data_IF_930841300775
#
_entry.id   IF_930841300775
#
_cell.length_a   1.000
_cell.length_b   1.000
_cell.length_c   1.000
_cell.angle_alpha   90.00
_cell.angle_beta   90.00
_cell.angle_gamma   90.00
#
_symmetry.space_group_name_H-M   'P 1'
#
loop_
_entity.id
_entity.type
_entity.pdbx_description
1 polymer ?
#
# COMPACT_ATOMS: atom_id res chain seq x y z
N UNK A 1 -21.63 -63.11 18.44
CA UNK A 1 -19.91 -63.31 18.15
C UNK A 1 -19.76 -61.72 17.36
N UNK A 2 -19.04 -60.60 17.92
CA UNK A 2 -18.99 -59.45 17.33
C UNK A 2 -18.55 -59.22 16.35
N UNK A 3 -18.82 -58.11 15.72
CA UNK A 3 -18.63 -57.78 14.31
C UNK A 3 -17.25 -56.53 14.68
N UNK A 4 -16.30 -56.58 13.48
CA UNK A 4 -15.48 -55.31 13.12
C UNK A 4 -15.21 -55.57 11.54
N UNK A 5 -15.45 -54.89 10.76
CA UNK A 5 -14.82 -54.58 10.21
C UNK A 5 -13.98 -53.92 10.02
N UNK A 6 -12.80 -53.46 9.45
CA UNK A 6 -11.23 -52.90 9.39
C UNK A 6 -11.07 -52.55 8.67
N UNK A 7 -11.69 -51.15 7.98
CA UNK A 7 -11.23 -50.80 7.14
C UNK A 7 -9.45 -50.00 7.00
N UNK A 8 -8.81 -50.99 6.06
CA UNK A 8 -7.11 -50.51 6.14
C UNK A 8 -6.97 -49.66 5.60
N UNK A 9 -6.80 -48.12 5.67
CA UNK A 9 -6.39 -47.09 5.25
C UNK A 9 -5.21 -47.24 4.06
N UNK A 10 -5.14 -46.79 2.75
CA UNK A 10 -3.94 -47.29 1.80
C UNK A 10 -3.42 -45.90 1.95
N UNK A 11 -2.56 -46.28 2.82
CA UNK A 11 -1.73 -44.73 3.04
C UNK A 11 -0.15 -44.79 1.88
N UNK A 12 -0.52 -43.38 1.11
CA UNK A 12 0.31 -43.20 0.05
C UNK A 12 1.75 -43.45 -0.25
N UNK A 13 2.03 -45.15 -0.64
CA UNK A 13 3.51 -45.10 -1.04
C UNK A 13 4.75 -43.91 -1.83
N UNK A 14 4.78 -43.17 -1.16
CA UNK A 14 5.80 -41.93 -1.48
C UNK A 14 7.19 -42.95 -2.08
N UNK A 15 6.85 -43.19 -3.37
CA UNK A 15 8.50 -43.73 -3.70
C UNK A 15 9.28 -42.82 -3.59
N UNK A 16 10.20 -42.46 -2.62
CA UNK A 16 12.02 -42.65 -2.72
C UNK A 16 12.24 -43.02 -4.07
N UNK A 17 12.23 -42.41 -4.42
CA UNK A 17 13.42 -42.31 -6.05
C UNK A 17 14.47 -41.85 -6.00
N UNK A 18 15.29 -42.58 -4.64
CA UNK A 18 16.59 -42.44 -4.83
C UNK A 18 17.60 -42.87 -5.75
N UNK A 19 17.73 -41.53 -6.30
CA UNK A 19 18.55 -41.31 -7.12
C UNK A 19 19.96 -41.65 -7.23
N UNK A 20 20.71 -42.30 -7.43
CA UNK A 20 22.03 -43.87 -7.52
C UNK A 20 23.11 -42.47 -8.05
N UNK A 21 23.44 -41.17 -7.36
CA UNK A 21 24.34 -40.45 -8.14
C UNK A 21 25.38 -41.23 -6.60
N UNK A 22 25.89 -42.01 -6.98
CA UNK A 22 27.84 -42.38 -6.25
C UNK A 22 28.06 -41.68 -6.82
N UNK A 23 29.08 -40.60 -5.82
CA UNK A 23 30.53 -40.07 -6.02
C UNK A 23 30.20 -38.38 -6.58
N UNK A 24 29.53 -37.92 -5.87
CA UNK A 24 29.75 -36.12 -5.01
C UNK A 24 29.03 -35.76 -4.24
N UNK A 25 29.82 -36.17 -2.65
CA UNK A 25 29.37 -35.57 -1.59
C UNK A 25 29.65 -34.17 -1.56
N UNK A 26 28.92 -33.23 -2.60
CA UNK A 26 28.66 -32.00 -2.50
C UNK A 26 27.86 -31.64 -1.39
N UNK A 27 28.34 -31.26 -0.28
CA UNK A 27 27.53 -30.54 0.64
C UNK A 27 26.43 -29.71 0.15
N UNK A 28 25.08 -30.31 -0.19
CA UNK A 28 23.56 -29.14 -0.72
C UNK A 28 23.37 -28.62 1.17
N UNK A 29 23.52 -27.50 1.00
CA UNK A 29 23.70 -26.68 2.30
C UNK A 29 22.06 -26.35 1.50
N UNK A 30 20.95 -26.56 2.30
CA UNK A 30 20.03 -25.40 1.95
C UNK A 30 19.89 -24.28 1.95
N UNK A 31 19.85 -23.52 0.92
CA UNK A 31 20.38 -22.00 0.73
C UNK A 31 19.41 -21.07 1.51
N UNK A 32 20.09 -20.12 2.40
CA UNK A 32 19.21 -19.06 3.21
C UNK A 32 17.81 -18.42 2.63
N UNK A 33 17.07 -18.01 3.34
CA UNK A 33 15.77 -17.44 3.10
C UNK A 33 15.79 -16.38 1.92
N UNK A 34 17.17 -15.56 2.49
CA UNK A 34 17.29 -14.33 2.04
C UNK A 34 18.31 -15.02 0.21
N UNK A 35 19.09 -16.31 0.90
CA UNK A 35 19.35 -16.18 -0.97
C UNK A 35 18.22 -16.57 -1.79
N UNK A 36 17.76 -17.18 -1.29
CA UNK A 36 16.30 -17.60 -2.24
C UNK A 36 15.42 -16.67 -2.50
N UNK A 37 15.58 -15.39 -1.93
CA UNK A 37 14.17 -14.14 -2.01
C UNK A 37 15.45 -13.45 -3.22
N UNK A 38 16.88 -13.53 -2.83
CA UNK A 38 17.45 -12.45 -3.92
C UNK A 38 17.27 -13.01 -5.27
N UNK A 39 17.64 -14.66 -5.37
CA UNK A 39 17.71 -15.38 -6.53
C UNK A 39 16.48 -15.03 -7.69
N UNK A 40 15.16 -15.29 -6.83
CA UNK A 40 14.19 -15.35 -7.11
C UNK A 40 13.58 -13.42 -8.03
N UNK A 41 14.00 -12.84 -7.18
CA UNK A 41 14.04 -11.40 -7.56
C UNK A 41 15.35 -10.79 -8.51
N UNK A 42 16.13 -11.75 -8.68
CA UNK A 42 17.52 -11.26 -8.89
C UNK A 42 17.54 -10.46 -10.39
N UNK A 43 16.52 -10.81 -11.29
CA UNK A 43 16.45 -10.05 -12.89
C UNK A 43 14.84 -9.37 -12.67
N UNK A 44 14.14 -8.58 -11.44
CA UNK A 44 13.46 -8.03 -11.24
C UNK A 44 13.42 -7.20 -10.42
N UNK A 45 13.20 -5.70 -10.96
CA UNK A 45 13.19 -4.27 -10.35
C UNK A 45 12.07 -3.72 -9.11
N UNK A 46 12.30 -5.03 -8.27
CA UNK A 46 10.64 -4.67 -7.14
C UNK A 46 11.23 -3.24 -6.59
N UNK A 47 12.19 -3.07 -6.22
CA UNK A 47 12.61 -1.38 -5.85
C UNK A 47 11.51 -0.38 -6.45
N UNK A 48 12.02 -0.58 -8.18
CA UNK A 48 11.85 0.49 -8.91
C UNK A 48 9.99 0.42 -8.83
N UNK A 49 9.45 -0.68 -9.29
CA UNK A 49 8.23 -1.28 -9.24
C UNK A 49 7.40 -0.40 -8.06
N UNK A 50 7.69 -0.56 -6.80
CA UNK A 50 7.44 -0.01 -5.85
C UNK A 50 7.27 1.47 -5.49
N UNK A 51 8.80 2.09 -5.80
CA UNK A 51 8.34 3.64 -6.71
C UNK A 51 7.55 4.26 -7.44
N UNK A 52 7.56 3.58 -8.13
CA UNK A 52 6.39 3.93 -8.80
C UNK A 52 4.48 3.66 -8.62
N UNK A 53 4.43 2.84 -8.02
CA UNK A 53 3.56 2.18 -7.38
C UNK A 53 3.05 3.51 -6.04
N UNK A 54 3.92 3.37 -5.68
CA UNK A 54 3.83 4.86 -4.49
C UNK A 54 3.70 6.00 -4.83
N UNK A 55 4.29 6.64 -6.12
CA UNK A 55 3.84 7.41 -7.29
C UNK A 55 2.60 7.73 -7.79
N UNK A 56 1.97 6.67 -8.19
CA UNK A 56 0.64 6.54 -8.81
C UNK A 56 -0.20 6.65 -7.60
N UNK A 57 0.00 5.77 -6.23
CA UNK A 57 -0.93 6.31 -5.12
C UNK A 57 -1.07 7.26 -4.47
N UNK A 58 0.14 7.70 -4.47
CA UNK A 58 0.33 9.83 -4.19
C UNK A 58 -0.15 10.71 -4.87
N UNK A 59 -0.21 10.26 -6.41
CA UNK A 59 -1.27 11.10 -7.90
C UNK A 59 -2.71 10.95 -7.32
N UNK A 60 -2.91 9.70 -6.99
CA UNK A 60 -4.47 9.57 -6.95
C UNK A 60 -4.89 10.14 -5.54
N UNK A 61 -4.11 10.04 -4.80
CA UNK A 61 -4.78 10.46 -3.38
C UNK A 61 -4.26 12.04 -3.44
N UNK A 62 -3.94 12.68 -4.45
CA UNK A 62 -3.57 14.05 -4.22
C UNK A 62 -3.09 14.24 -5.58
N UNK A 63 -3.97 14.81 -6.50
CA UNK A 63 -3.56 15.40 -7.99
C UNK A 63 -3.32 16.63 -8.33
N UNK A 64 -2.52 16.87 -9.13
CA UNK A 64 -2.07 17.86 -9.28
C UNK A 64 -3.08 19.43 -9.62
N UNK A 65 -3.11 20.30 -9.06
CA UNK A 65 -3.50 21.40 -8.84
C UNK A 65 -3.63 21.81 -10.72
N UNK A 66 -5.15 22.08 -11.04
CA UNK A 66 -5.10 22.69 -12.76
C UNK A 66 -4.09 23.33 -13.24
N UNK A 67 -3.58 23.59 -14.12
CA UNK A 67 -3.16 25.19 -14.46
C UNK A 67 -4.05 26.00 -14.69
N UNK A 68 -4.12 27.19 -14.34
CA UNK A 68 -4.70 28.24 -13.85
C UNK A 68 -5.29 28.53 -15.28
N UNK A 69 -6.26 28.03 -16.45
CA UNK A 69 -6.62 28.16 -17.44
C UNK A 69 -7.68 29.20 -17.67
N UNK A 70 -7.03 30.12 -18.29
CA UNK A 70 -7.98 31.43 -18.81
C UNK A 70 -8.80 30.95 -20.26
N UNK A 71 -9.98 30.40 -19.78
CA UNK A 71 -11.14 30.22 -20.52
C UNK A 71 -11.41 31.57 -21.53
N UNK A 72 -11.64 32.05 -22.44
CA UNK A 72 -11.79 32.90 -23.34
C UNK A 72 -12.85 33.40 -23.39
N UNK A 73 -13.31 34.49 -22.06
CA UNK A 73 -14.60 35.00 -22.00
C UNK A 73 -15.20 35.95 -23.54
N UNK A 74 -16.41 36.42 -23.72
CA UNK A 74 -17.19 36.83 -24.35
C UNK A 74 -15.89 38.95 -24.14
N UNK A 75 -15.28 39.38 -23.60
CA UNK A 75 -14.52 40.54 -23.57
C UNK A 75 -12.54 40.38 -23.40
N UNK A 76 -12.29 39.41 -24.26
CA UNK A 76 -11.01 39.52 -24.21
C UNK A 76 -10.68 39.99 -25.50
N UNK A 77 -11.99 40.22 -26.21
CA UNK A 77 -11.71 40.99 -27.74
C UNK A 77 -10.89 42.32 -27.91
N UNK A 78 -10.54 42.87 -26.73
CA UNK A 78 -9.97 44.04 -26.51
C UNK A 78 -8.32 43.97 -25.98
N UNK A 79 -7.74 44.85 -26.37
CA UNK A 79 -5.81 44.81 -26.29
C UNK A 79 -5.26 44.99 -24.72
N UNK A 80 -6.56 46.20 -24.14
CA UNK A 80 -6.55 46.25 -22.89
C UNK A 80 -6.29 45.18 -22.09
N UNK A 81 -7.48 44.39 -22.13
CA UNK A 81 -7.26 42.94 -21.40
C UNK A 81 -6.59 42.06 -21.65
N UNK A 82 -6.35 42.23 -22.85
CA UNK A 82 -5.20 41.03 -22.64
C UNK A 82 -4.01 41.39 -22.18
N UNK A 83 -3.37 42.23 -21.94
CA UNK A 83 -1.95 43.14 -21.49
C UNK A 83 -2.17 42.58 -20.14
N UNK A 84 -3.07 42.26 -19.07
CA UNK A 84 -3.51 42.07 -17.68
C UNK A 84 -3.69 40.82 -17.34
N UNK A 85 -3.00 39.85 -18.17
CA UNK A 85 -2.31 38.40 -18.16
C UNK A 85 -3.72 37.56 -17.04
N UNK A 86 -2.83 36.25 -16.52
CA UNK A 86 -4.20 35.64 -15.76
C UNK A 86 -4.15 36.71 -14.06
N UNK A 87 -5.88 36.87 -13.39
CA UNK A 87 -5.91 37.61 -12.34
C UNK A 87 -4.90 37.05 -11.26
N UNK A 88 -4.45 37.76 -9.96
CA UNK A 88 -3.63 37.97 -9.36
C UNK A 88 -4.00 36.77 -8.86
N UNK A 89 -5.10 36.93 -8.42
CA UNK A 89 -5.89 35.41 -7.33
C UNK A 89 -5.80 34.39 -7.77
N UNK A 90 -5.94 34.01 -9.24
CA UNK A 90 -5.96 32.52 -9.73
C UNK A 90 -4.66 32.21 -9.41
N UNK A 91 -3.69 32.73 -9.67
CA UNK A 91 -2.29 32.84 -9.29
C UNK A 91 -2.13 32.03 -8.50
N UNK A 92 -2.27 32.72 -7.18
CA UNK A 92 -2.06 32.51 -5.88
C UNK A 92 -2.59 31.52 -5.27
N UNK A 93 -4.00 30.98 -5.82
CA UNK A 93 -5.25 30.38 -5.52
C UNK A 93 -4.07 28.95 -5.81
N UNK A 94 -3.68 28.98 -6.93
CA UNK A 94 -2.86 27.85 -7.64
C UNK A 94 -1.53 27.61 -6.64
N UNK A 95 -1.09 28.49 -6.38
CA UNK A 95 0.59 29.00 -5.48
C UNK A 95 0.01 28.30 -4.55
N UNK A 96 -1.32 28.24 -3.84
CA UNK A 96 -2.05 27.76 -2.51
C UNK A 96 -1.74 26.04 -2.38
N UNK A 97 -2.62 26.07 -3.64
CA UNK A 97 -2.78 24.91 -3.77
C UNK A 97 -1.61 23.72 -3.97
N UNK A 98 -0.34 24.61 -4.58
CA UNK A 98 1.17 23.57 -4.71
C UNK A 98 1.72 23.38 -3.50
N UNK A 99 1.19 24.37 -2.37
CA UNK A 99 1.83 24.49 -1.00
C UNK A 99 1.17 23.23 -0.46
N UNK A 100 -0.01 23.06 -0.50
CA UNK A 100 -1.10 22.05 0.39
C UNK A 100 -0.48 20.93 -0.20
N UNK A 101 -0.17 20.56 -1.21
CA UNK A 101 0.30 19.05 -2.20
C UNK A 101 2.05 19.32 -1.25
N UNK A 102 2.14 19.93 -1.41
CA UNK A 102 3.71 19.29 -0.64
C UNK A 102 3.39 19.10 0.92
N UNK A 103 2.50 20.33 1.66
CA UNK A 103 2.61 20.18 2.70
C UNK A 103 1.61 18.26 3.11
N UNK A 104 0.91 18.22 2.17
CA UNK A 104 -0.19 16.89 2.37
C UNK A 104 1.35 15.54 1.93
N UNK A 105 2.36 15.76 1.39
CA UNK A 105 3.14 15.09 0.93
C UNK A 105 3.98 14.89 2.24
N UNK A 106 4.36 15.69 3.11
CA UNK A 106 4.86 15.51 4.45
C UNK A 106 4.14 15.05 5.59
N UNK A 107 2.69 15.87 5.41
CA UNK A 107 2.38 14.97 6.37
C UNK A 107 1.16 13.49 6.51
N UNK A 108 1.87 13.01 5.33
CA UNK A 108 1.82 11.97 5.31
C UNK A 108 2.22 10.65 6.70
N UNK A 109 1.78 9.82 7.02
CA UNK A 109 2.36 8.56 7.46
C UNK A 109 3.72 8.23 7.37
N UNK A 110 3.65 7.74 6.09
CA UNK A 110 4.35 6.80 5.63
C UNK A 110 5.51 8.03 4.93
N UNK A 111 5.36 8.97 4.95
CA UNK A 111 6.42 10.02 4.21
C UNK A 111 7.94 9.64 4.78
N UNK A 112 8.58 9.09 5.58
CA UNK A 112 10.01 8.69 6.39
C UNK A 112 10.29 7.63 5.83
N UNK A 113 9.25 6.81 5.25
CA UNK A 113 9.74 4.99 4.76
C UNK A 113 9.29 5.43 3.91
N UNK A 114 10.70 4.69 3.28
CA UNK A 114 11.23 3.84 2.02
C UNK A 114 10.51 3.02 1.13
N UNK A 115 9.95 1.87 2.04
CA UNK A 115 9.71 0.50 1.50
C UNK A 115 8.09 0.46 1.50
N UNK A 116 7.34 1.38 2.33
CA UNK A 116 6.20 1.37 3.10
C UNK A 116 5.02 2.52 2.51
N UNK A 117 3.81 1.74 1.52
CA UNK A 117 2.85 2.87 1.47
C UNK A 117 1.55 2.31 2.67
N UNK A 118 0.80 3.62 2.94
CA UNK A 118 0.27 3.46 4.01
C UNK A 118 -0.91 4.02 3.19
N UNK A 119 -2.64 3.47 3.51
CA UNK A 119 -3.89 3.75 2.75
C UNK A 119 -3.93 4.80 3.76
N UNK A 120 -4.47 6.74 3.82
CA UNK A 120 -4.70 7.23 4.50
C UNK A 120 -6.09 7.33 4.61
N UNK A 121 -6.97 6.42 3.33
CA UNK A 121 -8.18 6.69 3.36
C UNK A 121 -9.50 5.47 3.94
N UNK A 122 -9.97 5.85 4.81
CA UNK A 122 -10.71 5.29 5.88
C UNK A 122 -12.16 4.50 5.27
N UNK A 123 -12.20 3.07 5.12
CA UNK A 123 -13.36 2.66 4.30
C UNK A 123 -14.58 2.77 5.53
N UNK A 124 -15.87 2.82 5.33
CA UNK A 124 -17.04 2.84 6.13
C UNK A 124 -17.41 1.98 7.14
N UNK A 125 -16.83 0.67 6.55
CA UNK A 125 -17.09 -0.71 6.84
C UNK A 125 -15.94 -0.78 8.19
N UNK A 126 -14.63 -0.45 8.03
CA UNK A 126 -13.39 -0.35 8.60
C UNK A 126 -14.15 0.29 10.08
N UNK A 127 -14.47 1.71 10.29
CA UNK A 127 -14.97 3.23 10.98
C UNK A 127 -15.85 2.28 11.98
N UNK A 128 -16.70 1.43 11.14
CA UNK A 128 -17.88 0.73 12.18
C UNK A 128 -17.31 -0.10 12.83
N UNK A 129 -16.59 -0.80 12.55
CA UNK A 129 -15.81 -2.06 13.40
C UNK A 129 -15.07 -1.18 14.13
N UNK A 130 -14.10 -0.23 13.93
CA UNK A 130 -13.65 0.44 14.81
C UNK A 130 -14.35 1.03 16.10
N UNK A 131 -15.14 1.73 16.17
CA UNK A 131 -16.85 2.46 16.47
C UNK A 131 -16.83 1.00 17.63
N UNK A 132 -16.78 0.22 17.07
CA UNK A 132 -17.58 -1.09 18.18
C UNK A 132 -16.53 -1.92 18.61
N UNK A 133 -15.35 -1.94 18.37
CA UNK A 133 -13.86 -2.17 18.86
C UNK A 133 -14.03 -1.15 20.09
N UNK A 134 -13.69 0.22 19.86
CA UNK A 134 -13.92 1.26 20.67
C UNK A 134 -14.84 1.22 22.03
N UNK A 135 -16.33 1.09 21.92
CA UNK A 135 -17.17 1.04 22.42
C UNK A 135 -16.65 -0.33 23.34
N UNK A 136 -16.74 -1.93 23.15
CA UNK A 136 -16.15 -2.96 24.04
C UNK A 136 -15.06 -2.98 24.58
N UNK A 137 -14.04 -2.11 24.35
CA UNK A 137 -12.62 -1.73 25.08
C UNK A 137 -12.94 -0.80 26.29
N UNK A 138 -13.81 0.46 26.16
CA UNK A 138 -14.37 1.08 26.74
C UNK A 138 -15.21 0.38 28.05
N UNK A 139 -16.44 -0.22 27.63
CA UNK A 139 -16.98 -1.11 28.47
C UNK A 139 -16.06 -2.21 29.48
N UNK A 140 -14.86 -2.86 29.34
CA UNK A 140 -13.98 -3.84 29.23
C UNK A 140 -13.12 -2.97 30.75
N UNK A 141 -12.58 -1.79 30.30
CA UNK A 141 -11.44 -0.55 31.03
C UNK A 141 -12.99 -0.45 32.27
N UNK A 142 -14.30 -0.03 32.09
CA UNK A 142 -14.48 0.09 33.27
C UNK A 142 -15.24 -0.70 33.92
N UNK A 143 -15.75 -1.98 33.11
CA UNK A 143 -16.06 -2.75 34.20
C UNK A 143 -14.69 -3.25 35.01
N UNK A 144 -13.26 -3.89 34.71
CA UNK A 144 -12.57 -3.61 35.51
C UNK A 144 -11.54 -2.75 36.33
N UNK A 145 -12.10 -1.08 36.09
CA UNK A 145 -11.90 -0.55 37.31
C UNK A 145 -12.75 -0.22 38.06
N UNK A 146 -13.60 -0.60 37.60
CA UNK A 146 -15.10 -1.04 38.99
C UNK A 146 -15.10 -2.27 39.85
N UNK A 147 -14.07 -3.05 39.75
CA UNK A 147 -14.33 -4.17 39.87
C UNK A 147 -12.72 -4.06 40.84
N UNK A 148 -12.13 -2.97 40.82
CA UNK A 148 -10.87 -2.95 41.98
C UNK A 148 -10.75 -1.97 43.19
#
# INVERSE_FOLDING_TARGET
>A
QLDHNSDSDSEDEMVEGLLTISDAKENYKIPSQADLIRQAFAGDDVEAEFEKDKLDVLNEENPEPEKPALVPGWGQWTDIQQKKGLPSWMVKEHENAKRKREEALKRRKDAKLKHVIISEHVDKKVKCLNYYRAAVNNTVFLFNSVAI
#
